data_IF_623733825587
#
_entry.id   IF_623733825587
#
_cell.length_a   1.000
_cell.length_b   1.000
_cell.length_c   1.000
_cell.angle_alpha   90.00
_cell.angle_beta   90.00
_cell.angle_gamma   90.00
#
_symmetry.space_group_name_H-M   'P 1'
#
loop_
_entity.id
_entity.type
_entity.pdbx_description
1 polymer ?
#
# COMPACT_ATOMS: atom_id res chain seq x y z
N UNK A 1 6.87 -22.52 -3.34
CA UNK A 1 6.78 -21.16 -3.54
C UNK A 1 6.50 -20.40 -4.94
N UNK A 2 5.47 -19.84 -5.06
CA UNK A 2 4.93 -18.87 -6.59
C UNK A 2 6.51 -18.01 -7.02
N UNK A 3 6.34 -18.58 -8.07
CA UNK A 3 7.48 -17.58 -9.26
C UNK A 3 7.04 -16.13 -9.32
N UNK A 4 7.92 -15.09 -8.69
CA UNK A 4 7.39 -14.13 -9.11
C UNK A 4 8.43 -12.73 -9.60
N UNK A 5 7.95 -11.53 -10.10
CA UNK A 5 8.60 -10.79 -10.95
C UNK A 5 8.30 -9.53 -9.97
N UNK A 6 9.54 -8.60 -10.58
CA UNK A 6 9.44 -7.23 -9.79
C UNK A 6 9.18 -6.29 -11.27
N UNK A 7 8.02 -5.78 -11.35
CA UNK A 7 7.81 -4.47 -12.31
C UNK A 7 8.42 -3.33 -12.15
N UNK A 8 9.74 -2.52 -12.91
CA UNK A 8 10.00 -1.37 -12.57
C UNK A 8 10.81 -1.42 -11.26
N UNK A 9 12.01 -2.39 -10.91
CA UNK A 9 12.90 -2.55 -10.77
C UNK A 9 13.69 -1.58 -10.02
N UNK A 10 14.22 -0.72 -10.81
CA UNK A 10 15.18 0.39 -10.16
C UNK A 10 14.13 1.61 -9.44
N UNK A 11 13.04 1.14 -9.51
CA UNK A 11 12.49 2.16 -8.73
C UNK A 11 12.34 2.33 -7.10
N UNK A 12 11.94 3.27 -6.21
CA UNK A 12 12.19 3.52 -4.93
C UNK A 12 10.87 2.32 -4.80
N UNK A 13 9.61 2.02 -4.82
CA UNK A 13 8.65 0.81 -4.60
C UNK A 13 9.03 -0.21 -5.15
N UNK A 14 9.59 -0.72 -6.40
CA UNK A 14 10.56 -1.46 -6.95
C UNK A 14 11.34 -2.50 -6.40
N UNK A 15 12.38 -1.09 -5.68
CA UNK A 15 13.16 -1.61 -4.58
C UNK A 15 12.70 -2.26 -2.99
N UNK A 16 11.90 -1.49 -2.54
CA UNK A 16 11.31 -2.23 -1.24
C UNK A 16 10.04 -3.34 -1.79
N UNK A 17 9.85 -3.69 -2.72
CA UNK A 17 9.42 -4.94 -3.42
C UNK A 17 10.42 -6.09 -3.38
N UNK A 18 11.73 -5.63 -3.67
CA UNK A 18 13.30 -6.72 -3.90
C UNK A 18 13.67 -6.78 -2.48
N UNK A 19 13.20 -6.03 -1.69
CA UNK A 19 13.95 -6.13 -0.08
C UNK A 19 12.91 -7.05 0.19
N UNK A 20 11.81 -7.14 0.12
CA UNK A 20 10.38 -7.70 0.65
C UNK A 20 10.21 -9.17 0.65
N UNK A 21 10.58 -9.72 -0.76
CA UNK A 21 10.75 -10.62 -1.87
C UNK A 21 11.80 -11.15 -1.69
N UNK A 22 12.99 -11.09 -1.17
CA UNK A 22 13.90 -11.72 -0.99
C UNK A 22 14.17 -12.57 -0.10
N UNK A 23 13.74 -13.05 1.08
CA UNK A 23 13.07 -14.39 1.91
C UNK A 23 11.71 -14.50 2.16
N UNK A 24 11.22 -14.07 0.79
CA UNK A 24 9.47 -14.36 1.27
C UNK A 24 9.44 -15.81 1.62
N UNK A 25 7.78 -15.76 1.97
CA UNK A 25 8.01 -17.66 2.77
C UNK A 25 6.85 -18.20 1.69
N UNK A 26 5.87 -17.32 0.96
CA UNK A 26 5.37 -17.71 -0.09
C UNK A 26 5.31 -17.34 -1.49
N UNK A 27 6.60 -16.63 -1.90
CA UNK A 27 7.19 -16.32 -3.25
C UNK A 27 8.55 -15.84 -3.31
N UNK A 28 8.98 -16.91 -4.20
CA UNK A 28 10.07 -17.00 -5.31
C UNK A 28 10.19 -16.12 -6.16
N UNK A 29 11.12 -14.67 -6.26
CA UNK A 29 11.64 -13.81 -6.78
C UNK A 29 12.42 -14.12 -7.87
N UNK A 30 11.97 -14.39 -9.11
CA UNK A 30 12.52 -14.74 -10.37
C UNK A 30 13.28 -14.44 -11.68
N UNK A 31 12.84 -12.86 -11.75
CA UNK A 31 13.05 -12.06 -12.25
C UNK A 31 12.78 -10.67 -11.83
N UNK A 32 13.81 -9.48 -11.96
CA UNK A 32 13.46 -8.51 -12.64
C UNK A 32 12.81 -7.80 -13.61
N UNK A 33 12.19 -6.96 -13.97
CA UNK A 33 12.42 -6.27 -15.71
C UNK A 33 12.52 -4.39 -14.83
N UNK A 34 12.34 -4.12 -16.19
CA UNK A 34 12.35 -2.24 -15.66
C UNK A 34 12.18 -1.69 -17.02
N UNK A 35 12.68 -0.48 -17.55
CA UNK A 35 12.90 -0.07 -18.79
C UNK A 35 13.82 -0.29 -19.77
N UNK A 36 14.06 0.14 -20.71
CA UNK A 36 15.62 -0.02 -21.76
C UNK A 36 16.51 0.35 -21.17
N UNK A 37 16.03 1.69 -20.09
CA UNK A 37 17.70 2.26 -19.30
C UNK A 37 18.52 1.21 -18.58
N UNK A 38 17.87 0.05 -17.96
CA UNK A 38 18.32 -1.05 -16.71
C UNK A 38 17.63 -2.38 -17.96
N UNK A 39 17.56 -2.56 -18.61
CA UNK A 39 17.70 -4.34 -19.38
C UNK A 39 18.53 -4.44 -19.68
N UNK A 40 19.07 -4.99 -19.65
CA UNK A 40 20.19 -6.38 -19.59
C UNK A 40 21.28 -6.36 -18.77
N UNK A 41 20.69 -5.08 -17.48
CA UNK A 41 22.19 -4.77 -17.01
C UNK A 41 21.74 -6.25 -15.73
N UNK A 42 22.77 -6.71 -15.29
CA UNK A 42 22.92 -7.48 -13.93
C UNK A 42 22.02 -6.72 -12.52
N UNK A 43 21.45 -7.57 -11.69
CA UNK A 43 20.58 -7.28 -10.60
C UNK A 43 21.74 -6.17 -9.82
N UNK A 44 22.60 -6.79 -9.51
CA UNK A 44 23.91 -6.46 -8.28
C UNK A 44 23.93 -4.90 -8.79
N UNK A 45 24.39 -4.59 -10.51
CA UNK A 45 24.73 -3.40 -10.96
C UNK A 45 23.56 -2.15 -10.88
N UNK A 46 22.31 -2.58 -10.77
CA UNK A 46 21.09 -1.52 -10.55
C UNK A 46 21.49 -0.71 -9.40
N UNK A 47 21.27 0.44 -9.96
CA UNK A 47 21.33 1.10 -8.85
C UNK A 47 20.39 1.67 -7.03
N UNK A 48 21.28 1.05 -6.47
CA UNK A 48 20.44 1.39 -5.22
C UNK A 48 20.22 2.75 -4.46
N UNK A 49 19.03 2.88 -4.22
CA UNK A 49 19.02 3.92 -3.19
C UNK A 49 18.27 4.26 -2.21
N UNK A 50 17.89 2.90 -1.62
CA UNK A 50 17.46 2.96 0.01
C UNK A 50 18.21 2.62 0.84
N UNK A 51 18.13 2.91 1.88
CA UNK A 51 18.74 2.51 3.28
C UNK A 51 19.21 1.11 3.25
N UNK A 52 19.93 0.69 3.63
CA UNK A 52 21.02 -0.30 3.70
C UNK A 52 21.62 -1.10 2.08
N UNK A 53 22.29 -2.05 2.13
CA UNK A 53 22.34 -2.66 1.33
C UNK A 53 21.41 -3.46 0.28
N UNK A 54 21.44 -3.39 -0.79
CA UNK A 54 20.59 -4.30 -1.67
C UNK A 54 20.42 -5.98 -1.38
N UNK A 55 19.47 -6.36 -1.31
CA UNK A 55 19.58 -7.92 -1.05
C UNK A 55 20.41 -8.92 -2.28
N UNK A 56 21.29 -9.33 -2.31
CA UNK A 56 21.76 -10.45 -2.94
C UNK A 56 20.95 -11.02 -3.58
N UNK A 57 20.47 -10.90 -4.66
CA UNK A 57 19.52 -11.82 -5.58
C UNK A 57 20.53 -13.04 -6.60
N UNK A 58 20.50 -14.01 -6.90
CA UNK A 58 20.57 -14.27 -7.66
C UNK A 58 19.66 -15.03 -9.07
N UNK A 59 20.03 -13.52 -10.08
CA UNK A 59 18.79 -13.51 -11.04
C UNK A 59 19.36 -13.16 -12.82
N UNK A 60 18.37 -13.82 -13.32
CA UNK A 60 19.02 -13.25 -14.52
C UNK A 60 18.80 -11.84 -14.39
N UNK A 61 19.79 -11.30 -15.74
CA UNK A 61 19.67 -9.99 -16.13
C UNK A 61 18.31 -9.07 -16.53
N UNK A 62 18.09 -8.38 -15.81
CA UNK A 62 17.06 -7.33 -15.94
C UNK A 62 16.21 -7.18 -17.25
N UNK A 63 14.78 -7.91 -17.12
CA UNK A 63 14.21 -8.04 -18.69
C UNK A 63 13.85 -6.28 -18.38
N UNK A 64 13.29 -6.01 -20.33
CA UNK A 64 12.80 -5.46 -20.95
C UNK A 64 11.49 -5.35 -20.65
N UNK A 65 10.63 -4.54 -20.10
CA UNK A 65 8.95 -4.08 -20.33
C UNK A 65 8.44 -3.95 -21.41
N UNK A 66 9.36 -3.57 -22.18
CA UNK A 66 8.59 -3.26 -23.51
C UNK A 66 9.12 -4.24 -24.48
N UNK A 67 9.47 -5.02 -24.09
CA UNK A 67 9.70 -6.55 -24.81
C UNK A 67 8.19 -7.64 -25.47
N UNK A 68 8.37 -7.54 -26.61
CA UNK A 68 7.07 -8.44 -26.94
C UNK A 68 6.95 -9.92 -26.69
N UNK A 69 8.58 -10.55 -26.39
CA UNK A 69 8.82 -11.77 -25.70
C UNK A 69 8.41 -11.87 -24.59
N UNK A 70 8.87 -10.18 -23.63
CA UNK A 70 9.13 -10.40 -22.52
C UNK A 70 7.49 -11.79 -21.89
N UNK A 71 6.47 -11.97 -21.73
CA UNK A 71 5.37 -13.04 -21.08
C UNK A 71 5.95 -14.29 -21.24
N UNK A 72 6.56 -14.61 -22.73
CA UNK A 72 7.41 -15.84 -23.05
C UNK A 72 8.12 -16.10 -21.70
N UNK A 73 9.33 -15.19 -21.88
CA UNK A 73 10.32 -15.38 -21.13
C UNK A 73 10.04 -15.53 -19.78
N UNK A 74 9.22 -14.59 -19.57
CA UNK A 74 8.47 -15.07 -17.39
C UNK A 74 8.46 -16.26 -17.31
N UNK A 75 7.77 -16.87 -18.25
CA UNK A 75 7.15 -18.03 -18.33
C UNK A 75 8.07 -19.11 -18.10
N UNK A 76 8.81 -18.92 -18.72
CA UNK A 76 10.67 -20.07 -19.20
C UNK A 76 11.28 -19.91 -17.49
N UNK A 77 11.20 -18.75 -16.97
CA UNK A 77 11.49 -18.42 -15.43
C UNK A 77 10.53 -18.91 -14.54
N UNK A 78 9.67 -19.59 -15.09
CA UNK A 78 8.37 -20.54 -13.69
C UNK A 78 7.43 -19.20 -13.01
N UNK A 79 7.46 -18.27 -13.68
CA UNK A 79 6.87 -16.82 -12.79
C UNK A 79 5.42 -16.76 -13.09
N UNK A 80 4.77 -16.78 -12.29
CA UNK A 80 3.52 -16.51 -12.32
C UNK A 80 2.79 -15.57 -11.55
N UNK A 81 3.59 -15.21 -11.18
CA UNK A 81 3.24 -13.52 -10.34
C UNK A 81 3.74 -12.55 -10.71
N UNK A 82 3.41 -11.14 -10.92
CA UNK A 82 3.96 -9.86 -11.03
C UNK A 82 3.38 -8.94 -9.78
N UNK A 83 4.41 -8.37 -9.38
CA UNK A 83 4.53 -7.25 -8.49
C UNK A 83 4.72 -5.54 -9.33
N UNK A 84 3.37 -4.98 -9.80
CA UNK A 84 4.01 -4.00 -10.62
C UNK A 84 4.15 -2.97 -9.73
N UNK A 85 4.85 -1.83 -9.66
CA UNK A 85 5.59 -0.67 -9.62
C UNK A 85 5.94 0.32 -10.90
N UNK A 86 5.09 0.12 -11.64
CA UNK A 86 5.30 0.99 -12.81
C UNK A 86 4.87 2.31 -13.14
N UNK A 87 4.99 3.39 -13.72
CA UNK A 87 4.32 4.41 -14.20
C UNK A 87 2.98 3.68 -14.43
N UNK A 88 1.51 4.59 -14.43
CA UNK A 88 0.46 4.30 -14.78
C UNK A 88 0.06 4.12 -16.39
N UNK A 89 1.08 4.83 -16.78
CA UNK A 89 1.16 4.97 -18.10
C UNK A 89 1.65 3.62 -19.07
N UNK A 90 2.80 3.20 -18.65
CA UNK A 90 2.99 2.05 -18.70
C UNK A 90 2.35 0.47 -18.20
N UNK A 91 2.00 1.12 -17.03
CA UNK A 91 0.94 -0.32 -16.38
C UNK A 91 -0.40 -0.75 -17.59
N UNK A 92 -0.71 0.55 -18.02
CA UNK A 92 -1.59 0.17 -18.92
C UNK A 92 -1.70 -0.38 -20.15
N UNK A 93 -0.53 -0.40 -20.41
CA UNK A 93 0.12 -1.51 -21.95
C UNK A 93 0.79 -2.84 -20.97
N UNK A 94 1.38 -2.18 -20.00
CA UNK A 94 1.97 -3.84 -19.89
C UNK A 94 1.38 -4.99 -18.97
N UNK A 95 0.25 -4.43 -18.00
CA UNK A 95 -0.60 -5.33 -17.00
C UNK A 95 -1.30 -6.42 -17.52
N UNK A 96 -2.71 -5.64 -18.61
CA UNK A 96 -2.82 -6.38 -19.45
C UNK A 96 -2.51 -8.16 -20.53
N UNK A 97 -1.43 -7.72 -20.63
CA UNK A 97 -0.28 -8.42 -21.62
C UNK A 97 -0.24 -9.87 -20.81
N UNK A 98 0.30 -9.40 -18.99
CA UNK A 98 0.25 -9.98 -18.37
C UNK A 98 -0.58 -11.16 -17.84
N UNK A 99 -1.83 -10.43 -17.36
CA UNK A 99 -3.24 -11.30 -17.30
C UNK A 99 -3.22 -12.06 -18.44
N UNK A 100 -3.25 -11.77 -19.94
CA UNK A 100 -3.66 -12.42 -21.08
C UNK A 100 -2.53 -13.85 -21.02
N UNK A 101 -1.50 -13.22 -20.49
CA UNK A 101 -0.74 -14.17 -20.61
C UNK A 101 -0.52 -15.31 -19.66
N UNK A 102 -1.60 -15.17 -18.46
CA UNK A 102 -1.78 -16.05 -17.18
C UNK A 102 -0.43 -15.78 -16.37
N UNK A 103 -0.40 -14.29 -15.98
CA UNK A 103 0.89 -14.27 -15.03
C UNK A 103 -0.50 -13.12 -13.93
N UNK A 104 -0.95 -13.51 -13.00
CA UNK A 104 -1.47 -12.56 -11.80
C UNK A 104 -0.59 -11.53 -11.46
N UNK A 105 -1.25 -10.57 -11.63
CA UNK A 105 -0.58 -9.28 -11.33
C UNK A 105 -1.35 -8.33 -9.90
N UNK A 106 -0.42 -8.03 -9.24
CA UNK A 106 -0.62 -6.78 -8.19
C UNK A 106 -0.30 -5.82 -8.41
N UNK A 107 -1.01 -4.64 -8.44
CA UNK A 107 -0.32 -3.77 -8.99
C UNK A 107 0.07 -2.40 -7.76
N UNK A 108 0.61 -1.55 -7.83
CA UNK A 108 0.67 -0.12 -7.16
C UNK A 108 0.20 0.94 -7.93
N UNK A 109 -0.16 0.50 -9.60
CA UNK A 109 -0.14 2.09 -10.45
C UNK A 109 -1.61 2.15 -10.52
N UNK A 110 -1.65 3.73 -10.41
CA UNK A 110 -3.15 4.57 -10.09
C UNK A 110 -4.27 3.82 -11.44
N UNK A 111 -3.47 3.34 -12.34
CA UNK A 111 -4.15 3.38 -14.24
C UNK A 111 -5.51 2.26 -13.91
N UNK A 112 -5.54 1.20 -12.77
CA UNK A 112 -6.65 0.45 -12.84
C UNK A 112 -7.65 0.49 -11.77
N UNK A 113 -7.27 1.13 -10.84
CA UNK A 113 -8.29 1.32 -9.37
C UNK A 113 -9.15 1.88 -9.97
N UNK A 114 -10.28 1.04 -9.00
CA UNK A 114 -11.80 1.46 -9.53
C UNK A 114 -12.02 1.43 -10.69
N UNK A 115 -11.95 0.13 -11.26
CA UNK A 115 -12.14 -0.71 -12.61
C UNK A 115 -13.35 -1.25 -12.10
N UNK A 116 -14.41 -1.37 -12.85
CA UNK A 116 -15.04 -2.91 -12.44
C UNK A 116 -14.40 -4.44 -13.11
N UNK A 117 -14.18 -5.14 -12.66
CA UNK A 117 -13.52 -5.98 -12.49
C UNK A 117 -12.11 -6.52 -11.99
N UNK A 118 -11.64 -5.12 -11.99
CA UNK A 118 -10.36 -5.51 -11.00
C UNK A 118 -10.66 -4.88 -9.68
N UNK A 119 -9.98 -5.85 -8.98
CA UNK A 119 -10.29 -5.25 -7.01
C UNK A 119 -9.52 -4.17 -6.54
N UNK A 120 -9.52 -3.09 -5.63
CA UNK A 120 -9.10 -2.15 -5.30
C UNK A 120 -8.76 -2.91 -3.75
N UNK A 121 -7.79 -3.09 -3.30
CA UNK A 121 -8.07 -3.94 -2.04
C UNK A 121 -7.05 -3.13 -0.96
N UNK A 122 -6.92 -2.98 0.25
CA UNK A 122 -6.50 -2.95 1.42
C UNK A 122 -6.48 -4.69 2.01
N UNK A 123 -5.89 -5.44 2.09
CA UNK A 123 -6.37 -6.80 2.54
C UNK A 123 -6.38 -7.28 3.63
N UNK A 124 -6.22 -6.23 4.95
CA UNK A 124 -6.61 -6.48 5.77
C UNK A 124 -7.90 -5.75 6.59
N UNK A 125 -8.62 -4.66 5.29
CA UNK A 125 -9.90 -4.23 5.87
C UNK A 125 -10.73 -4.55 4.78
N UNK A 126 -10.30 -4.69 3.67
CA UNK A 126 -11.57 -5.49 2.59
C UNK A 126 -11.46 -6.34 1.71
N UNK A 127 -10.85 -7.56 2.00
CA UNK A 127 -10.68 -8.61 1.53
C UNK A 127 -11.40 -9.35 0.36
N UNK A 128 -12.92 -9.25 1.09
CA UNK A 128 -13.87 -9.66 0.13
C UNK A 128 -14.23 -8.87 -1.08
N UNK A 129 -13.64 -7.74 -1.78
CA UNK A 129 -13.63 -7.04 -2.35
C UNK A 129 -12.77 -7.85 -3.92
N UNK A 130 -12.17 -8.81 -3.65
CA UNK A 130 -11.25 -9.45 -4.31
C UNK A 130 -12.03 -10.38 -4.80
N UNK A 131 -13.46 -10.21 -4.52
CA UNK A 131 -14.15 -11.48 -5.51
C UNK A 131 -15.33 -10.52 -6.39
N UNK A 132 -14.34 -9.15 -6.81
CA UNK A 132 -15.24 -8.26 -8.19
C UNK A 132 -14.58 -8.61 -9.42
N UNK A 133 -13.15 -9.99 -8.90
CA UNK A 133 -12.62 -10.85 -10.19
C UNK A 133 -13.77 -11.39 -10.74
N UNK A 134 -13.95 -11.77 -12.59
CA UNK A 134 -14.69 -12.66 -12.86
C UNK A 134 -13.69 -14.39 -12.13
N UNK A 135 -14.96 -15.27 -11.80
CA UNK A 135 -14.44 -16.62 -11.32
C UNK A 135 -13.66 -17.21 -12.66
N UNK A 136 -12.37 -18.31 -12.11
CA UNK A 136 -11.96 -18.36 -12.81
C UNK A 136 -10.52 -17.69 -13.56
N UNK A 137 -10.69 -16.30 -13.63
CA UNK A 137 -9.96 -15.17 -14.36
C UNK A 137 -8.49 -15.34 -13.75
N UNK A 138 -7.58 -14.97 -14.00
CA UNK A 138 -6.41 -14.44 -14.04
C UNK A 138 -6.45 -13.18 -13.05
N UNK A 139 -5.80 -13.43 -11.60
CA UNK A 139 -5.94 -11.83 -11.12
C UNK A 139 -5.26 -10.87 -11.22
N UNK A 140 -5.88 -10.18 -11.69
CA UNK A 140 -5.60 -8.72 -11.89
C UNK A 140 -5.93 -7.72 -11.00
N UNK A 141 -5.38 -7.12 -9.27
CA UNK A 141 -5.71 -6.29 -8.58
C UNK A 141 -4.92 -4.97 -8.53
N UNK A 142 -5.21 -4.15 -7.68
CA UNK A 142 -4.80 -2.91 -7.31
C UNK A 142 -4.92 -2.68 -5.59
N UNK A 143 -3.27 -2.24 -5.28
CA UNK A 143 -2.92 -1.37 -3.65
C UNK A 143 -3.87 -0.04 -4.09
N UNK A 144 -4.10 0.33 -2.85
CA UNK A 144 -4.88 1.69 -2.66
C UNK A 144 -3.55 2.78 -2.98
N UNK A 145 -3.66 3.81 -2.98
CA UNK A 145 -2.46 5.13 -2.42
C UNK A 145 -2.26 5.14 -1.33
N UNK A 146 -1.24 5.55 -1.10
CA UNK A 146 -0.72 5.67 -0.17
C UNK A 146 -0.85 6.72 1.23
N UNK A 147 -1.41 7.83 0.64
CA UNK A 147 -1.98 8.76 1.40
C UNK A 147 -3.39 7.95 2.07
N UNK A 148 -3.92 7.54 1.18
CA UNK A 148 -5.37 6.80 1.77
C UNK A 148 -5.43 5.87 3.51
N UNK A 149 -4.04 5.48 3.41
CA UNK A 149 -4.09 4.43 4.53
C UNK A 149 -3.96 4.76 5.96
N UNK A 150 -3.23 5.92 6.22
CA UNK A 150 -3.39 6.63 7.58
C UNK A 150 -4.86 7.41 7.54
N UNK A 151 -5.49 7.48 7.05
CA UNK A 151 -6.95 7.96 6.81
C UNK A 151 -7.86 7.14 7.18
N UNK A 152 -7.68 5.95 6.28
CA UNK A 152 -8.48 4.66 6.38
C UNK A 152 -8.55 4.12 7.76
N UNK A 153 -7.81 4.00 8.51
CA UNK A 153 -7.78 2.86 9.53
C UNK A 153 -8.23 3.46 10.77
N UNK A 154 -8.17 5.02 11.40
CA UNK A 154 -9.08 5.64 12.14
C UNK A 154 -10.52 6.07 11.47
N UNK A 155 -10.37 6.07 10.62
CA UNK A 155 -11.90 6.51 10.10
C UNK A 155 -12.97 5.66 10.41
N UNK A 156 -12.24 3.95 9.69
CA UNK A 156 -12.85 2.60 10.15
C UNK A 156 -13.61 1.96 11.31
N UNK A 157 -12.30 2.13 12.39
CA UNK A 157 -12.18 2.18 13.90
C UNK A 157 -13.59 2.82 14.19
N UNK A 158 -13.51 4.29 14.00
CA UNK A 158 -14.56 5.21 14.80
C UNK A 158 -15.79 4.97 13.70
N UNK A 159 -15.83 5.24 12.04
CA UNK A 159 -17.60 4.72 11.46
C UNK A 159 -18.00 3.55 12.27
N UNK A 160 -17.24 2.52 12.57
CA UNK A 160 -18.05 1.24 13.12
C UNK A 160 -18.57 1.47 14.09
N UNK A 161 -17.38 1.70 14.67
CA UNK A 161 -18.00 2.21 16.77
C UNK A 161 -19.41 3.26 16.55
N UNK A 162 -19.24 4.41 15.66
CA UNK A 162 -19.69 5.52 16.06
C UNK A 162 -20.81 6.07 15.09
N UNK A 163 -20.44 5.99 14.08
CA UNK A 163 -20.68 6.31 12.76
C UNK A 163 -20.25 7.47 12.63
N UNK A 164 -19.20 7.70 11.02
CA UNK A 164 -18.69 9.06 11.25
C UNK A 164 -19.63 9.68 9.96
N UNK A 165 -19.78 11.29 10.05
CA UNK A 165 -20.53 11.64 9.28
C UNK A 165 -20.25 12.70 8.37
N UNK A 166 -18.90 13.54 8.67
CA UNK A 166 -18.08 13.99 7.68
C UNK A 166 -16.60 14.21 8.35
N UNK A 167 -16.00 14.64 7.63
CA UNK A 167 -13.95 14.58 8.47
C UNK A 167 -14.00 15.93 7.47
N UNK A 168 -12.48 16.35 8.21
CA UNK A 168 -12.15 17.38 7.38
C UNK A 168 -10.20 16.86 7.40
N UNK A 169 -9.79 16.59 6.76
CA UNK A 169 -7.99 16.18 6.73
C UNK A 169 -7.36 17.19 5.87
N UNK A 170 -6.14 17.28 6.45
CA UNK A 170 -4.80 17.17 5.47
C UNK A 170 -3.59 16.64 5.88
N UNK A 171 -3.05 16.07 4.81
CA UNK A 171 -1.94 15.24 4.43
C UNK A 171 -0.86 15.91 4.62
N UNK A 172 0.32 15.59 5.27
CA UNK A 172 1.91 15.65 5.27
C UNK A 172 2.80 14.63 4.19
N UNK A 173 2.93 14.61 2.98
CA UNK A 173 3.30 13.69 2.17
C UNK A 173 5.12 14.08 2.17
N UNK A 174 5.84 12.44 2.41
CA UNK A 174 7.15 12.50 2.76
C UNK A 174 7.44 12.40 0.95
N UNK A 175 8.54 13.06 0.73
CA UNK A 175 9.16 13.14 -0.40
C UNK A 175 9.21 11.79 -1.25
N UNK A 176 9.02 11.00 -0.58
CA UNK A 176 9.79 9.25 -1.32
C UNK A 176 8.33 9.16 -1.86
N UNK A 177 6.51 9.63 -1.61
CA UNK A 177 5.64 9.44 -1.88
C UNK A 177 5.99 10.21 -3.71
N UNK A 178 6.71 10.86 -4.13
CA UNK A 178 7.38 11.41 -5.71
C UNK A 178 8.22 10.34 -6.50
N UNK A 179 8.51 9.55 -4.99
CA UNK A 179 9.75 8.62 -5.91
C UNK A 179 11.07 9.05 -5.65
N UNK A 180 12.09 8.88 -6.31
CA UNK A 180 13.60 8.95 -6.32
C UNK A 180 14.03 10.35 -6.87
N UNK A 181 12.86 10.69 -7.68
CA UNK A 181 13.22 12.34 -8.43
C UNK A 181 13.38 13.31 -7.54
N UNK A 182 12.25 13.12 -6.29
CA UNK A 182 12.15 14.32 -5.51
C UNK A 182 13.17 13.83 -4.44
N UNK A 183 13.31 12.40 -3.95
CA UNK A 183 14.44 12.73 -2.54
C UNK A 183 16.19 12.96 -3.11
N UNK A 184 16.45 12.56 -4.74
CA UNK A 184 17.25 13.52 -4.96
C UNK A 184 17.56 14.46 -5.33
N UNK A 185 16.88 15.39 -4.71
CA UNK A 185 16.47 16.86 -5.70
C UNK A 185 16.81 16.64 -7.17
N UNK A 186 15.94 15.66 -7.86
CA UNK A 186 16.29 16.13 -9.44
C UNK A 186 14.66 16.26 -9.69
N UNK A 187 13.98 16.52 -9.10
CA UNK A 187 12.90 17.20 -9.24
C UNK A 187 12.57 18.29 -8.06
N UNK A 188 11.74 19.63 -8.50
CA UNK A 188 11.91 20.87 -7.72
C UNK A 188 10.69 20.36 -6.85
N UNK A 189 10.81 20.92 -5.61
CA UNK A 189 9.76 20.91 -4.77
C UNK A 189 8.67 21.24 -4.93
N UNK A 190 7.01 20.74 -4.80
CA UNK A 190 6.35 21.94 -4.43
C UNK A 190 5.58 21.36 -3.77
N UNK A 191 4.84 22.45 -2.27
CA UNK A 191 3.92 21.96 -1.11
C UNK A 191 2.59 21.41 -1.84
N UNK A 192 2.09 22.14 -3.21
CA UNK A 192 0.89 21.39 -3.22
C UNK A 192 0.69 20.19 -3.95
N UNK A 193 0.09 18.91 -4.12
CA UNK A 193 -0.02 17.75 -5.02
C UNK A 193 -1.53 17.89 -5.53
N UNK A 194 -1.23 18.67 -6.90
CA UNK A 194 -2.89 18.52 -7.45
C UNK A 194 -3.54 17.27 -7.58
N UNK A 195 -4.43 17.24 -7.64
CA UNK A 195 -5.26 16.28 -7.83
C UNK A 195 -5.33 14.81 -6.75
N UNK A 196 -4.65 14.80 -6.06
CA UNK A 196 -4.42 13.51 -4.60
C UNK A 196 -5.31 13.51 -3.98
N UNK A 197 -6.24 14.80 -3.23
CA UNK A 197 -7.39 14.69 -2.44
C UNK A 197 -8.52 14.45 -3.24
N UNK A 198 -8.41 14.27 -4.68
CA UNK A 198 -9.99 13.41 -4.74
C UNK A 198 -9.41 12.12 -5.09
N UNK A 199 -8.26 11.74 -5.63
CA UNK A 199 -8.17 10.33 -5.47
C UNK A 199 -7.89 9.82 -4.09
N UNK A 200 -7.81 10.26 -3.10
CA UNK A 200 -7.50 9.76 -1.97
C UNK A 200 -8.74 9.78 -1.61
N UNK A 201 -9.92 10.37 -1.47
CA UNK A 201 -11.29 10.43 -1.25
C UNK A 201 -12.14 9.35 -2.14
N UNK A 202 -11.70 9.88 -3.49
CA UNK A 202 -12.14 8.32 -4.42
C UNK A 202 -11.85 7.08 -4.16
N UNK A 203 -10.57 6.80 -3.65
CA UNK A 203 -10.35 5.46 -3.19
C UNK A 203 -11.53 5.22 -1.93
N UNK A 204 -11.58 6.05 -0.96
CA UNK A 204 -11.99 5.97 -0.03
C UNK A 204 -13.06 5.56 0.08
N UNK A 205 -14.14 5.99 -0.61
CA UNK A 205 -15.73 5.28 -0.84
C UNK A 205 -15.81 4.53 -1.17
N UNK A 206 -14.65 3.96 -2.57
CA UNK A 206 -14.58 3.22 -3.17
C UNK A 206 -14.40 1.47 -1.80
N UNK A 207 -13.21 1.64 -1.27
CA UNK A 207 -13.13 0.63 -0.10
C UNK A 207 -14.00 0.30 0.98
N UNK A 208 -14.54 1.69 1.59
CA UNK A 208 -15.43 1.23 2.10
C UNK A 208 -16.86 1.03 1.57
N UNK A 209 -16.96 0.66 0.39
CA UNK A 209 -18.47 0.37 -0.73
C UNK A 209 -18.57 -0.91 0.02
N UNK A 210 -19.92 -1.09 -0.39
CA UNK A 210 -20.62 -2.62 -0.45
C UNK A 210 -20.36 -3.10 -1.80
N UNK A 211 -20.18 -4.36 -1.28
CA UNK A 211 -20.11 -5.92 -2.66
C UNK A 211 -21.07 -6.47 -2.64
N UNK A 212 -21.58 -6.19 -3.58
CA UNK A 212 -22.62 -7.08 -4.28
C UNK A 212 -22.72 -7.88 -5.88
N UNK A 213 -23.14 -8.75 -5.78
CA UNK A 213 -22.97 -9.23 -6.81
C UNK A 213 -21.75 -9.35 -7.72
N UNK A 214 -20.73 -9.42 -7.30
CA UNK A 214 -19.26 -8.94 -7.88
C UNK A 214 -19.01 -7.76 -8.31
N UNK A 215 -20.13 -6.47 -7.82
CA UNK A 215 -19.67 -5.43 -8.27
C UNK A 215 -19.66 -4.29 -6.61
N UNK A 216 -18.98 -3.31 -7.18
CA UNK A 216 -18.67 -2.72 -5.58
C UNK A 216 -19.39 -1.71 -6.06
N UNK A 217 -20.40 -1.30 -4.75
CA UNK A 217 -20.71 0.35 -4.60
C UNK A 217 -20.71 1.31 -4.12
N UNK A 218 -19.68 1.93 -4.43
CA UNK A 218 -18.81 3.28 -3.48
C UNK A 218 -20.16 3.53 -2.60
N UNK A 219 -19.32 3.74 -1.21
CA UNK A 219 -20.29 4.10 -0.10
C UNK A 219 -20.37 6.20 -0.50
N UNK A 220 -21.07 6.45 0.08
CA UNK A 220 -21.29 8.03 0.38
C UNK A 220 -20.23 8.70 1.67
N UNK A 221 -19.14 9.08 1.32
CA UNK A 221 -18.39 9.37 2.60
C UNK A 221 -18.31 11.13 2.10
N UNK A 222 -19.09 11.84 3.18
CA UNK A 222 -18.51 13.03 2.86
C UNK A 222 -17.30 13.70 3.94
N UNK A 223 -16.59 14.91 3.50
CA UNK A 223 -15.57 15.55 4.07
C UNK A 223 -14.84 15.77 3.38
N UNK A 224 -14.13 16.69 3.50
CA UNK A 224 -13.02 17.33 2.56
C UNK A 224 -11.42 16.62 2.96
N UNK A 225 -10.09 17.26 1.92
CA UNK A 225 -9.47 16.79 2.46
C UNK A 225 -8.03 17.95 1.28
N UNK A 226 -6.98 18.26 2.25
CA UNK A 226 -5.56 19.00 1.35
C UNK A 226 -4.45 17.87 1.38
N UNK A 227 -3.78 18.16 0.43
CA UNK A 227 -2.96 17.47 0.48
C UNK A 227 -1.76 17.72 -0.27
N UNK A 228 -0.95 17.95 1.30
CA UNK A 228 0.59 19.05 0.94
C UNK A 228 1.77 17.88 1.33
N UNK A 229 2.99 18.50 0.53
CA UNK A 229 4.44 18.25 1.10
C UNK A 229 5.10 18.40 1.58
N UNK A 230 5.98 17.42 2.67
CA UNK A 230 6.94 18.16 3.71
C UNK A 230 8.55 18.01 3.29
N UNK A 231 9.23 18.46 3.72
CA UNK A 231 10.60 18.04 3.79
C UNK A 231 10.98 16.56 4.54
N UNK A 232 10.11 15.99 4.10
CA UNK A 232 10.42 14.61 4.87
C UNK A 232 10.98 13.34 3.91
N UNK A 233 11.47 12.62 4.71
CA UNK A 233 12.33 11.50 3.46
C UNK A 233 11.01 10.25 3.26
N UNK A 234 10.28 9.64 4.40
CA UNK A 234 9.33 8.86 4.36
C UNK A 234 8.13 9.11 5.91
N UNK A 235 7.38 8.21 5.73
CA UNK A 235 5.99 8.57 6.09
C UNK A 235 5.51 9.84 6.02
N UNK A 236 4.16 9.43 5.47
CA UNK A 236 3.13 9.84 5.42
C UNK A 236 2.21 10.36 6.90
N UNK A 237 1.98 11.52 7.27
CA UNK A 237 1.00 11.78 8.44
C UNK A 237 -0.42 12.69 7.57
N UNK A 238 -1.70 12.34 8.56
CA UNK A 238 -2.56 13.01 8.59
C UNK A 238 -3.00 13.59 9.49
N UNK A 239 -3.43 14.71 9.47
CA UNK A 239 -4.17 15.79 10.53
C UNK A 239 -5.68 15.34 9.91
N UNK A 240 -5.96 14.71 11.57
CA UNK A 240 -7.95 14.92 10.83
C UNK A 240 -8.73 15.12 11.86
N UNK A 241 -9.83 15.47 11.67
CA UNK A 241 -11.12 15.59 12.68
C UNK A 241 -12.17 15.10 12.12
N UNK A 242 -12.90 14.22 12.91
CA UNK A 242 -13.69 13.26 12.59
C UNK A 242 -14.73 13.87 13.40
N UNK A 243 -16.06 13.96 12.57
CA UNK A 243 -17.51 14.40 13.29
C UNK A 243 -18.38 13.03 13.06
N UNK A 244 -18.71 12.40 14.28
CA UNK A 244 -18.90 11.25 14.85
C UNK A 244 -20.76 11.28 14.72
N UNK A 245 -21.51 10.44 13.97
CA UNK A 245 -22.71 10.22 14.41
C UNK A 245 -23.52 10.18 15.35
N UNK A 246 -22.95 9.52 16.35
CA UNK A 246 -23.38 9.42 17.59
C UNK A 246 -22.25 10.04 18.86
N UNK A 247 -21.88 10.46 20.29
CA UNK A 247 -21.83 11.03 21.02
C UNK A 247 -20.68 9.96 21.95
N UNK A 248 -19.93 10.40 21.82
CA UNK A 248 -18.39 9.63 22.32
C UNK A 248 -17.67 10.23 23.53
N UNK A 249 -17.26 9.71 24.30
CA UNK A 249 -16.05 10.23 24.97
C UNK A 249 -14.47 9.65 24.57
N UNK A 250 -13.61 10.36 25.32
CA UNK A 250 -12.35 9.92 24.46
C UNK A 250 -12.16 8.45 25.49
N UNK A 251 -12.63 8.09 26.23
CA UNK A 251 -12.07 6.48 26.68
C UNK A 251 -12.65 5.55 25.83
N UNK A 252 -14.19 5.78 25.02
CA UNK A 252 -14.92 5.14 24.17
C UNK A 252 -13.76 4.94 22.65
N UNK A 253 -13.66 6.15 22.54
CA UNK A 253 -12.68 6.42 21.36
C UNK A 253 -11.35 5.76 21.19
N UNK A 254 -10.68 5.75 22.68
CA UNK A 254 -9.37 5.29 22.64
C UNK A 254 -9.96 3.89 22.38
N UNK A 255 -10.82 3.24 23.23
CA UNK A 255 -11.26 1.50 22.93
C UNK A 255 -11.49 1.19 21.74
N UNK A 256 -12.16 2.58 20.96
CA UNK A 256 -12.81 1.32 19.46
C UNK A 256 -11.53 1.76 18.23
N UNK A 257 -10.23 2.45 18.67
CA UNK A 257 -9.11 2.54 18.25
C UNK A 257 -8.33 1.13 18.45
N UNK A 258 -7.78 1.18 19.89
CA UNK A 258 -7.52 -0.09 20.55
C UNK A 258 -8.10 -1.56 19.92
N UNK A 259 -9.22 -1.52 19.58
CA UNK A 259 -10.30 -2.50 19.23
C UNK A 259 -10.12 -3.09 17.53
N UNK A 260 -9.63 -2.05 16.95
CA UNK A 260 -9.13 -1.92 15.38
C UNK A 260 -8.20 -3.38 15.37
N UNK A 261 -9.05 -4.46 14.61
CA UNK A 261 -8.02 -5.39 14.13
C UNK A 261 -8.06 -6.00 12.71
N UNK A 262 -7.09 -6.75 12.51
CA UNK A 262 -6.84 -6.87 11.02
C UNK A 262 -7.90 -7.92 10.58
N UNK A 263 -8.48 -8.08 9.29
CA UNK A 263 -9.41 -8.63 8.66
C UNK A 263 -9.07 -10.36 9.09
N UNK A 264 -9.94 -11.29 9.25
CA UNK A 264 -9.80 -12.79 9.64
C UNK A 264 -9.36 -12.94 8.46
N UNK A 265 -9.39 -12.81 7.21
CA UNK A 265 -9.02 -13.51 6.13
C UNK A 265 -7.66 -12.85 5.72
N UNK A 266 -6.98 -11.77 6.27
CA UNK A 266 -5.23 -11.78 6.63
C UNK A 266 -4.90 -11.74 7.66
N UNK A 267 -5.11 -12.24 8.93
CA UNK A 267 -4.66 -12.45 9.78
C UNK A 267 -4.05 -13.97 9.84
N UNK A 268 -2.65 -13.54 10.57
CA UNK A 268 -1.65 -14.76 10.40
C UNK A 268 -1.23 -15.10 8.72
N UNK A 269 -1.15 -14.02 7.95
CA UNK A 269 -0.54 -13.58 6.43
C UNK A 269 0.85 -12.90 7.19
N UNK A 270 2.27 -13.46 6.60
CA UNK A 270 3.65 -13.03 6.75
C UNK A 270 3.67 -11.38 6.99
N UNK A 271 2.93 -10.94 5.97
CA UNK A 271 3.24 -9.56 5.82
C UNK A 271 2.13 -9.05 6.84
N UNK A 272 1.08 -9.36 6.95
CA UNK A 272 -0.03 -8.97 7.89
C UNK A 272 0.35 -8.25 10.10
N UNK A 273 -0.06 -6.86 9.98
CA UNK A 273 0.64 -7.01 11.12
C UNK A 273 -0.19 -7.56 12.36
N UNK A 274 0.06 -7.78 13.35
CA UNK A 274 -0.73 -8.06 14.51
C UNK A 274 -2.10 -7.57 14.78
N UNK A 275 -1.80 -6.08 14.98
CA UNK A 275 -2.53 -4.56 15.10
C UNK A 275 -2.56 -4.07 13.88
N UNK A 276 -3.32 -3.76 12.85
CA UNK A 276 -2.87 -2.85 11.77
C UNK A 276 -3.20 -1.39 12.41
N UNK A 277 -3.17 -0.97 14.02
CA UNK A 277 -3.41 0.27 14.01
C UNK A 277 -2.90 0.06 15.25
N UNK A 278 -1.82 1.45 15.68
CA UNK A 278 -0.99 0.81 17.09
C UNK A 278 -1.42 2.85 17.57
N UNK A 279 -2.31 2.62 18.91
CA UNK A 279 -1.87 4.09 19.69
C UNK A 279 -1.14 4.33 20.78
N UNK A 280 -0.70 5.70 20.52
CA UNK A 280 0.26 6.11 21.34
C UNK A 280 -0.18 7.53 22.27
N UNK A 281 0.33 7.53 23.39
CA UNK A 281 0.26 8.70 23.99
C UNK A 281 0.90 9.80 23.49
N UNK A 282 0.25 11.17 23.38
CA UNK A 282 1.16 12.01 22.48
C UNK A 282 1.09 12.07 21.40
N UNK A 283 2.46 13.20 21.12
CA UNK A 283 2.90 12.94 19.16
C UNK A 283 2.99 11.59 18.62
N UNK A 284 2.60 11.41 17.21
CA UNK A 284 3.36 10.90 16.25
C UNK A 284 4.31 11.17 15.98
N UNK A 285 5.42 10.62 15.76
CA UNK A 285 6.60 10.98 15.50
C UNK A 285 7.28 10.24 14.48
N UNK A 286 7.72 10.31 13.20
CA UNK A 286 8.35 9.45 12.35
C UNK A 286 9.28 8.97 12.97
N UNK A 287 10.46 9.51 13.12
CA UNK A 287 11.83 8.80 13.84
C UNK A 287 11.17 7.35 14.54
N UNK A 288 10.17 7.82 15.51
CA UNK A 288 9.92 6.73 16.45
C UNK A 288 8.84 5.73 15.92
N UNK A 289 8.51 5.93 15.25
CA UNK A 289 6.84 5.53 14.70
C UNK A 289 6.85 4.81 12.92
N UNK A 290 7.57 4.95 12.82
CA UNK A 290 7.54 4.73 11.05
C UNK A 290 7.69 3.27 10.84
N UNK A 291 8.57 2.36 11.61
CA UNK A 291 8.49 0.99 11.30
C UNK A 291 7.94 0.32 12.21
N UNK A 292 6.58 0.52 13.19
CA UNK A 292 5.57 0.19 13.74
C UNK A 292 5.27 -1.20 13.35
N UNK A 293 5.32 -2.41 13.77
CA UNK A 293 4.82 -3.76 13.22
C UNK A 293 3.73 -3.87 13.66
N UNK A 294 2.86 -3.88 14.59
CA UNK A 294 1.67 -3.94 14.98
C UNK A 294 1.75 -4.68 16.60
N UNK A 295 3.11 -4.66 17.30
CA UNK A 295 3.62 -5.03 18.23
C UNK A 295 4.12 -4.17 19.06
N UNK A 296 4.98 -3.16 18.43
CA UNK A 296 6.49 -2.30 18.98
C UNK A 296 6.88 -1.74 17.91
N UNK A 297 7.93 -0.87 18.14
CA UNK A 297 8.16 0.33 16.78
C UNK A 297 9.62 -0.05 16.99
N UNK A 298 10.31 -1.04 16.44
CA UNK A 298 11.97 -1.45 16.03
C UNK A 298 12.40 -0.26 15.43
N UNK A 299 13.97 0.07 16.02
CA UNK A 299 14.38 0.80 15.50
C UNK A 299 15.55 0.24 14.46
N UNK A 300 15.78 -1.17 14.44
CA UNK A 300 16.35 -1.77 13.46
C UNK A 300 15.44 -2.51 12.50
N UNK A 301 15.56 -3.04 11.59
CA UNK A 301 14.84 -3.37 10.70
C UNK A 301 15.77 -4.14 9.56
N UNK A 302 15.52 -5.36 9.23
CA UNK A 302 15.85 -6.00 8.16
C UNK A 302 14.48 -6.37 7.46
N UNK A 303 14.08 -5.65 5.96
CA UNK A 303 12.66 -5.75 5.13
C UNK A 303 12.76 -7.31 4.69
N UNK A 304 13.72 -8.27 4.72
CA UNK A 304 14.13 -9.21 3.88
C UNK A 304 13.20 -10.39 5.11
N UNK A 305 13.46 -10.11 6.59
CA UNK A 305 13.50 -10.46 7.48
C UNK A 305 11.74 -10.58 8.58
N UNK A 306 11.91 -8.97 8.43
CA UNK A 306 11.00 -8.57 9.22
C UNK A 306 9.25 -8.20 8.39
N UNK A 307 9.13 -8.83 8.11
CA UNK A 307 7.64 -8.31 6.98
C UNK A 307 6.65 -8.02 7.35
N UNK A 308 6.45 -7.58 9.14
CA UNK A 308 6.05 -6.61 9.38
C UNK A 308 6.23 -5.37 10.16
N UNK A 309 7.10 -4.75 9.68
CA UNK A 309 7.98 -3.94 10.19
C UNK A 309 7.05 -3.19 9.27
N UNK A 310 6.80 -1.79 9.78
CA UNK A 310 5.79 -0.49 8.82
C UNK A 310 4.85 -0.84 8.55
N UNK A 311 3.91 -1.99 8.67
CA UNK A 311 3.13 -2.71 8.46
C UNK A 311 1.67 -2.03 9.13
N UNK A 312 2.33 -1.59 10.46
CA UNK A 312 0.91 -0.67 11.09
C UNK A 312 0.96 1.06 11.59
N UNK A 313 0.08 1.10 11.05
CA UNK A 313 -0.58 2.64 11.35
C UNK A 313 -0.64 3.03 12.43
N UNK A 314 -0.02 3.97 13.20
CA UNK A 314 0.58 4.38 14.26
C UNK A 314 -0.47 6.49 14.59
N UNK A 315 -1.33 6.07 15.53
CA UNK A 315 -2.43 6.86 15.74
C UNK A 315 -1.97 7.88 17.07
N UNK A 316 -2.06 9.26 17.20
CA UNK A 316 -1.68 9.93 18.13
C UNK A 316 -2.22 11.24 18.19
N UNK A 317 -1.91 12.41 19.33
CA UNK A 317 -2.05 13.19 19.08
C UNK A 317 -3.98 13.44 19.68
N UNK A 318 -4.50 12.64 20.45
CA UNK A 318 -5.83 11.87 20.24
C UNK A 318 -6.72 13.25 21.10
N UNK A 319 -7.66 13.62 20.78
CA UNK A 319 -8.51 14.60 21.48
C UNK A 319 -9.86 14.56 20.70
N UNK A 320 -10.87 14.76 22.07
CA UNK A 320 -12.49 14.96 22.08
C UNK A 320 -12.68 16.13 22.18
N UNK A 321 -13.43 16.94 21.27
CA UNK A 321 -13.62 18.03 21.26
C UNK A 321 -14.97 18.81 21.81
N UNK A 322 -15.53 18.27 22.75
CA UNK A 322 -17.25 17.80 22.90
C UNK A 322 -17.57 17.00 22.45
N UNK A 323 -19.30 16.37 22.16
CA UNK A 323 -19.51 14.95 22.02
C UNK A 323 -19.45 14.85 21.18
N UNK A 324 -18.39 14.89 19.78
CA UNK A 324 -18.71 14.49 18.09
C UNK A 324 -17.62 14.01 17.19
N UNK A 325 -16.79 15.38 18.30
CA UNK A 325 -15.70 16.10 17.67
C UNK A 325 -14.55 15.28 18.28
N UNK A 326 -14.11 14.11 17.12
CA UNK A 326 -12.38 13.62 17.38
C UNK A 326 -11.34 14.17 16.27
N UNK A 327 -10.41 14.71 17.05
CA UNK A 327 -9.65 15.26 16.44
C UNK A 327 -8.28 13.99 16.75
N UNK A 328 -7.18 13.79 15.64
CA UNK A 328 -6.31 12.63 15.98
C UNK A 328 -5.15 13.33 14.80
N UNK A 329 -3.88 12.82 15.17
CA UNK A 329 -2.80 12.57 13.69
C UNK A 329 -2.29 10.98 13.46
N UNK A 330 -2.80 10.54 12.32
CA UNK A 330 -2.14 9.59 12.45
C UNK A 330 -0.73 9.24 10.99
N UNK A 331 -0.17 8.28 11.56
CA UNK A 331 1.47 7.85 10.12
C UNK A 331 1.22 6.60 9.87
N UNK A 332 1.56 6.55 8.46
CA UNK A 332 2.02 5.40 7.39
C UNK A 332 2.79 5.36 7.00
N UNK A 333 3.98 4.59 7.06
CA UNK A 333 4.77 4.27 6.19
C UNK A 333 4.63 3.80 4.57
N UNK A 334 4.91 4.90 3.96
CA UNK A 334 4.00 5.08 2.39
C UNK A 334 4.87 4.65 1.44
N UNK A 335 6.14 4.14 1.65
CA UNK A 335 6.70 3.15 0.53
C UNK A 335 6.81 1.40 0.92
N UNK A 336 6.19 1.25 2.39
CA UNK A 336 5.96 0.20 2.78
C UNK A 336 4.80 -0.01 2.80
N UNK A 337 3.75 -0.02 4.00
CA UNK A 337 2.59 0.03 4.27
C UNK A 337 1.30 0.64 2.87
N UNK A 338 1.93 1.59 2.43
CA UNK A 338 1.23 2.43 1.56
C UNK A 338 1.44 1.98 0.27
N UNK A 339 2.56 0.86 0.21
CA UNK A 339 3.21 0.63 -1.36
C UNK A 339 3.50 -0.76 -1.41
N UNK A 340 4.92 -1.19 -1.41
CA UNK A 340 4.87 -2.32 -1.61
C UNK A 340 4.70 -3.60 -0.40
N UNK A 341 4.76 -3.09 1.05
CA UNK A 341 4.07 -4.13 2.03
C UNK A 341 2.69 -4.08 1.56
N UNK A 342 2.06 -3.40 1.53
CA UNK A 342 0.33 -3.80 1.22
C UNK A 342 0.45 -4.30 -0.25
N UNK A 343 1.37 -4.43 -0.89
CA UNK A 343 1.06 -4.77 -2.31
C UNK A 343 1.68 -6.28 -2.32
N UNK A 344 2.23 -6.69 -1.26
CA UNK A 344 2.50 -8.15 -0.63
C UNK A 344 1.56 -8.54 -0.18
N UNK A 345 1.30 -7.58 0.52
CA UNK A 345 -0.17 -8.26 1.74
C UNK A 345 -0.87 -9.00 1.06
N UNK A 346 -1.25 -8.00 -0.26
CA UNK A 346 -2.46 -8.56 -1.04
C UNK A 346 -2.07 -9.84 -1.96
N UNK A 347 -1.46 -9.41 -2.17
CA UNK A 347 -0.67 -11.03 -3.04
C UNK A 347 -0.40 -12.04 -2.34
N UNK A 348 -0.35 -12.01 -0.88
CA UNK A 348 -0.57 -13.35 -0.25
C UNK A 348 -2.29 -13.51 0.41
N UNK A 349 -2.89 -12.50 0.35
CA UNK A 349 -4.04 -12.53 0.95
C UNK A 349 -4.74 -13.44 -0.71
N UNK A 350 -4.63 -12.79 -1.50
CA UNK A 350 -4.75 -13.47 -3.11
C UNK A 350 -4.48 -15.01 -3.48
N UNK A 351 -3.05 -14.81 -3.02
CA UNK A 351 -2.73 -16.31 -2.76
C UNK A 351 -3.24 -17.68 -2.36
N UNK A 352 -4.26 -17.49 -1.51
CA UNK A 352 -4.55 -18.23 -0.34
C UNK A 352 -6.27 -18.36 -0.71
N UNK A 353 -6.65 -17.61 -1.38
CA UNK A 353 -7.77 -17.75 -1.98
C UNK A 353 -8.20 -18.30 -3.04
N UNK A 354 -6.66 -18.79 -4.34
CA UNK A 354 -6.94 -19.16 -5.35
C UNK A 354 -5.77 -19.73 -5.26
N UNK A 355 -5.75 -21.30 -5.25
CA UNK A 355 -4.56 -22.23 -5.36
C UNK A 355 -5.04 -22.88 -6.73
#
# INVERSE_FOLDING_TARGET
MRGAVVLGASGLVGQRLQQRLANHPMFSLRALAGSQRTAGMNPIELPWGLEGQAPSLDLPPVLDVDDPGLVERLRDLGVSWAFSAVPSDVALALEPRLVDGGIQVCSNASAYRRRTGIPLVVADVNPNHLQTRPEGSVLHACATNCTLIPLLMPYLALHRAFGVRTYTATSEQARSGAGYGLLRGEVPFSFDIPGEAEKTMGELTWIVGDLNEGTVHPSTVDGQMRCQRVDEADGHIIDVVFELASDATLSEVQAALDAFATHPDAAGLPSAPQKPMMRVEGPVDRERHLWADGLSFPTKVDLATDLQAGMATVVGDLSVDGPRHVRLRSLSHNTVRGAAGGLVLLAELASTQWS
#
